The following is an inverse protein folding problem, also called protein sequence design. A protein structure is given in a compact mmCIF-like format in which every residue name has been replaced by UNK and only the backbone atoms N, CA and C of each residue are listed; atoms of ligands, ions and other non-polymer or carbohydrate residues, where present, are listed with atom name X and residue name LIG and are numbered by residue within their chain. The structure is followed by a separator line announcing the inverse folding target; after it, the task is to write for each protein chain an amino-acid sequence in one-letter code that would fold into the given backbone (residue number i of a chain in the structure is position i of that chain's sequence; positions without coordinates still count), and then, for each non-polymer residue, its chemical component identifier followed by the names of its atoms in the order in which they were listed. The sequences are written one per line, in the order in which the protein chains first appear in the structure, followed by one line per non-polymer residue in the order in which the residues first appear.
data_IF_656743502693
#
_entry.id   IF_656743502693
#
_cell.length_a   1.000
_cell.length_b   1.000
_cell.length_c   1.000
_cell.angle_alpha   90.00
_cell.angle_beta   90.00
_cell.angle_gamma   90.00
#
_symmetry.space_group_name_H-M   'P 1'
#
loop_
_entity.id
_entity.type
_entity.pdbx_description
1 polymer ?
#
# COMPACT_ATOMS: atom_id res chain seq x y z
N UNK A 1 -9.08 -2.29 -2.72
CA UNK A 1 -8.05 -2.41 -2.35
C UNK A 1 -6.79 -0.87 -2.68
N UNK A 2 -6.84 -0.64 -3.70
CA UNK A 2 -5.63 0.47 -4.01
C UNK A 2 -6.40 1.64 -3.82
N UNK A 3 -7.68 1.61 -3.89
CA UNK A 3 -8.58 2.96 -4.03
C UNK A 3 -8.16 3.32 -2.52
N UNK A 4 -8.94 2.36 -1.70
CA UNK A 4 -8.87 2.62 0.06
C UNK A 4 -7.74 2.92 0.58
N UNK A 5 -6.43 2.23 0.33
CA UNK A 5 -4.70 2.85 0.48
C UNK A 5 -4.79 4.54 -0.09
N UNK A 6 -5.19 4.79 -0.81
CA UNK A 6 -5.33 6.22 -1.96
C UNK A 6 -5.91 7.01 -0.93
N UNK A 7 -7.63 6.51 -0.99
CA UNK A 7 -7.91 7.39 0.23
C UNK A 7 -7.52 7.25 1.65
N UNK A 8 -7.04 6.96 2.30
CA UNK A 8 -5.62 6.22 3.43
C UNK A 8 -4.66 7.24 3.60
N UNK A 9 -3.92 7.58 2.86
CA UNK A 9 -2.92 8.45 2.55
C UNK A 9 -3.03 9.83 2.29
N UNK A 10 -4.67 10.27 1.79
CA UNK A 10 -4.88 11.99 1.58
C UNK A 10 -5.81 12.31 3.10
N UNK A 11 -5.22 11.23 4.14
CA UNK A 11 -5.64 11.45 5.63
C UNK A 11 -4.49 11.85 6.25
N UNK A 12 -2.90 11.09 5.67
CA UNK A 12 -2.02 11.41 6.66
C UNK A 12 -1.23 12.56 6.02
N UNK A 13 -0.57 13.46 6.73
CA UNK A 13 0.19 14.57 6.35
C UNK A 13 1.62 14.38 5.72
N UNK A 14 1.98 13.61 6.37
CA UNK A 14 3.29 12.60 5.98
C UNK A 14 3.22 12.16 4.36
N UNK A 15 1.94 11.63 4.04
CA UNK A 15 2.17 11.46 2.62
C UNK A 15 1.95 12.07 1.49
N UNK A 16 1.94 13.60 2.05
CA UNK A 16 1.76 14.81 1.26
C UNK A 16 3.30 15.54 0.38
N UNK A 17 4.22 14.59 1.35
CA UNK A 17 5.89 14.65 0.59
C UNK A 17 5.75 13.28 -0.37
N UNK A 18 5.26 13.23 -1.05
CA UNK A 18 5.26 11.85 -1.88
C UNK A 18 4.57 12.08 -3.28
N UNK A 19 5.12 12.03 -4.12
CA UNK A 19 4.37 11.96 -5.64
C UNK A 19 3.31 11.30 -5.47
N UNK A 20 2.13 11.80 -6.37
CA UNK A 20 0.84 11.42 -6.32
C UNK A 20 0.91 9.67 -7.13
N UNK A 21 1.67 9.68 -8.14
CA UNK A 21 2.54 8.28 -8.70
C UNK A 21 3.44 7.63 -8.08
N UNK A 22 4.27 8.16 -6.88
CA UNK A 22 4.35 7.32 -6.17
C UNK A 22 3.47 6.67 -4.98
N UNK A 23 2.73 7.09 -4.50
CA UNK A 23 1.93 6.86 -3.77
C UNK A 23 0.57 5.83 -4.13
N UNK A 24 0.51 5.97 -5.53
CA UNK A 24 -0.31 5.06 -6.74
C UNK A 24 0.69 3.87 -7.02
N UNK A 25 2.03 3.86 -7.13
CA UNK A 25 2.52 2.38 -6.84
C UNK A 25 2.80 1.67 -5.55
N UNK A 26 2.84 2.70 -4.52
CA UNK A 26 3.00 2.31 -3.69
C UNK A 26 1.24 1.44 -3.22
N UNK A 27 0.54 1.68 -3.31
CA UNK A 27 -1.02 0.86 -3.21
C UNK A 27 -1.05 -0.25 -3.70
N UNK A 28 -0.61 -0.09 -5.03
CA UNK A 28 -0.31 -1.30 -5.78
C UNK A 28 0.54 -2.42 -5.54
N UNK A 29 1.22 -2.09 -4.85
CA UNK A 29 2.30 -2.86 -4.25
C UNK A 29 1.44 -3.49 -3.16
N UNK A 30 1.32 -2.88 -2.38
CA UNK A 30 0.43 -3.55 -1.37
C UNK A 30 -0.91 -3.85 -1.15
N UNK A 31 -1.89 -3.26 -2.29
CA UNK A 31 -2.83 -4.31 -2.83
C UNK A 31 -2.76 -5.84 -2.91
N UNK A 32 -1.45 -6.11 -3.87
CA UNK A 32 -0.82 -6.87 -4.18
C UNK A 32 -0.62 -7.88 -3.42
N UNK A 33 0.01 -7.61 -2.61
CA UNK A 33 0.96 -8.03 -0.69
C UNK A 33 -0.11 -8.90 -0.03
N UNK A 34 -1.82 -7.48 -0.16
CA UNK A 34 -2.38 -8.32 1.00
C UNK A 34 -3.47 -9.49 0.25
N UNK A 35 -3.64 -9.52 -1.27
CA UNK A 35 -4.33 -10.42 -1.96
C UNK A 35 -3.38 -11.57 -1.92
N UNK A 36 -2.39 -11.40 -1.85
CA UNK A 36 -1.51 -12.54 -2.59
C UNK A 36 0.03 -12.37 -1.60
N UNK A 37 0.16 -12.78 0.20
CA UNK A 37 1.06 -12.23 0.60
C UNK A 37 2.03 -13.17 0.61
N UNK A 38 2.14 -14.62 -0.49
CA UNK A 38 3.24 -15.19 -0.46
C UNK A 38 3.13 -15.13 -2.05
N UNK A 39 3.11 -14.25 -2.25
CA UNK A 39 3.86 -13.74 -4.06
C UNK A 39 4.44 -12.53 -3.86
N UNK A 40 5.67 -12.50 -4.87
CA UNK A 40 6.22 -11.29 -4.65
C UNK A 40 5.47 -10.22 -5.18
N UNK A 41 5.27 -9.17 -4.58
CA UNK A 41 4.47 -8.01 -5.36
C UNK A 41 4.78 -7.31 -6.23
N UNK A 42 6.68 -6.84 -6.27
CA UNK A 42 7.24 -6.39 -6.83
C UNK A 42 8.19 -6.96 -8.06
N UNK A 43 7.72 -7.22 -9.27
CA UNK A 43 7.92 -7.73 -10.35
C UNK A 43 8.96 -7.04 -11.52
N UNK A 44 9.87 -7.05 -12.38
CA UNK A 44 10.89 -6.69 -13.12
C UNK A 44 10.13 -5.47 -13.97
N UNK A 45 8.66 -6.14 -14.79
CA UNK A 45 7.83 -5.93 -15.68
C UNK A 45 7.25 -4.48 -15.03
N UNK A 46 6.60 -4.24 -13.90
CA UNK A 46 6.24 -3.23 -12.79
C UNK A 46 7.33 -2.15 -12.88
N UNK A 47 8.32 -2.38 -12.88
CA UNK A 47 9.65 -1.26 -12.42
C UNK A 47 9.71 -0.95 -13.76
N UNK A 48 9.67 -1.86 -15.24
CA UNK A 48 9.85 -0.85 -16.36
C UNK A 48 8.70 0.14 -16.78
N UNK A 49 7.91 -0.51 -16.14
CA UNK A 49 6.26 0.23 -16.56
C UNK A 49 6.27 1.47 -15.50
N UNK A 50 6.65 1.16 -14.10
CA UNK A 50 6.58 2.48 -13.49
C UNK A 50 7.62 3.72 -13.65
N UNK A 51 8.83 3.16 -13.90
CA UNK A 51 10.26 3.55 -14.26
C UNK A 51 10.46 3.84 -12.73
N UNK A 52 9.96 3.51 -11.59
CA UNK A 52 10.23 3.26 -9.98
C UNK A 52 11.28 2.06 -9.22
N UNK A 53 12.18 2.57 -8.59
CA UNK A 53 13.02 1.77 -8.04
C UNK A 53 12.33 1.41 -6.94
N UNK A 54 12.03 0.20 -6.36
CA UNK A 54 11.49 -0.22 -4.87
C UNK A 54 12.31 0.72 -3.94
N UNK A 55 13.29 0.84 -3.76
CA UNK A 55 14.05 1.36 -2.58
C UNK A 55 13.49 2.93 -2.37
N UNK A 56 13.01 3.78 -3.95
CA UNK A 56 12.52 5.22 -3.43
C UNK A 56 10.78 4.43 -3.46
N UNK A 57 10.23 3.58 -3.02
CA UNK A 57 8.91 3.30 -3.16
C UNK A 57 8.75 3.21 -0.99
N UNK A 58 10.26 2.36 -0.45
CA UNK A 58 10.36 1.55 0.37
C UNK A 58 8.93 2.68 1.32
N UNK A 59 9.62 3.62 1.60
CA UNK A 59 9.05 4.67 2.51
C UNK A 59 7.79 4.76 2.59
N UNK A 60 7.36 5.23 1.32
CA UNK A 60 5.77 5.45 1.14
C UNK A 60 4.99 4.13 1.25
N UNK A 61 6.00 3.06 1.34
CA UNK A 61 5.41 1.50 1.25
C UNK A 61 4.84 1.49 2.77
N UNK A 62 5.80 1.52 3.53
CA UNK A 62 5.95 1.29 5.07
C UNK A 62 5.08 2.53 5.34
N UNK A 63 5.12 3.65 5.00
CA UNK A 63 3.62 4.74 5.78
C UNK A 63 2.08 4.09 5.85
N UNK A 64 1.68 3.43 4.18
CA UNK A 64 0.59 3.43 3.82
C UNK A 64 0.41 1.99 4.61
N UNK A 65 1.01 1.33 4.72
CA UNK A 65 1.27 -0.30 5.67
C UNK A 65 1.00 0.11 6.64
N UNK A 66 1.95 1.06 7.19
CA UNK A 66 1.46 1.17 9.23
C UNK A 66 -0.59 2.04 9.09
N UNK A 67 -0.63 2.89 7.73
CA UNK A 67 -1.95 2.96 7.97
C UNK A 67 -3.10 2.62 7.98
N UNK A 68 -2.41 1.18 6.94
CA UNK A 68 -3.03 0.10 6.90
C UNK A 68 -4.11 -0.45 8.05
N UNK A 69 -2.86 -1.22 8.72
CA UNK A 69 -2.40 -1.22 10.09
C UNK A 69 -3.79 -0.84 10.86
N UNK A 70 -3.70 0.56 10.97
CA UNK A 70 -4.02 1.40 11.55
C UNK A 70 -3.54 1.74 13.30
N UNK A 71 -2.25 1.54 13.26
CA UNK A 71 -1.19 1.58 14.83
C UNK A 71 -1.60 3.33 14.45
N UNK A 72 -1.83 4.08 13.46
CA UNK A 72 -1.54 5.47 13.75
C UNK A 72 -3.21 6.45 13.69
N UNK A 73 -3.82 5.95 12.96
CA UNK A 73 -5.42 6.78 13.57
C UNK A 73 -6.40 6.22 13.43
N UNK A 74 -6.95 5.40 14.83
CA UNK A 74 -8.23 5.31 15.53
C UNK A 74 -9.08 6.15 14.92
N UNK A 75 -9.10 7.21 14.45
CA UNK A 75 -10.02 8.09 13.73
C UNK A 75 -10.69 7.69 12.16
N UNK A 76 -9.67 6.62 11.82
CA UNK A 76 -10.46 6.48 10.23
C UNK A 76 -11.26 5.24 10.41
N UNK A 77 -12.05 5.64 11.43
CA UNK A 77 -13.08 4.53 11.52
C UNK A 77 -14.49 4.94 10.06
N UNK A 78 -14.66 5.85 9.63
CA UNK A 78 -15.17 6.11 8.68
C UNK A 78 -14.89 6.07 7.46
N UNK A 79 -13.68 5.58 6.86
CA UNK A 79 -13.45 4.91 5.67
C UNK A 79 -13.51 3.86 5.83
N UNK A 80 -12.92 3.24 7.04
CA UNK A 80 -13.17 1.35 7.51
C UNK A 80 -14.66 1.01 6.99
N UNK A 81 -15.51 1.80 7.95
CA UNK A 81 -16.82 1.67 7.71
C UNK A 81 -17.44 1.80 5.80
N UNK A 82 -17.05 2.75 5.73
CA UNK A 82 -17.83 3.16 3.59
C UNK A 82 -17.02 1.79 3.10
N UNK A 83 -15.28 1.25 3.30
CA UNK A 83 -14.72 0.38 2.54
C UNK A 83 -15.05 -1.21 3.65
N UNK A 84 -16.19 -1.34 4.25
CA UNK A 84 -16.07 -2.66 4.94
C UNK A 84 -17.85 -2.83 4.22
N UNK A 85 -18.40 -2.16 2.94
CA UNK A 85 -19.58 -2.32 3.03
C UNK A 85 -19.15 -3.28 1.84
N UNK A 86 -20.43 -4.40 1.61
CA UNK A 86 -20.48 -5.36 0.30
C UNK A 86 -19.84 -4.76 -1.02
N UNK A 87 -20.43 -3.56 -1.40
CA UNK A 87 -20.34 -3.18 -2.86
C UNK A 87 -18.61 -2.75 -2.98
N UNK A 88 -18.11 -2.81 -1.75
CA UNK A 88 -16.52 -2.53 -1.78
C UNK A 88 -15.58 -3.51 -2.01
N UNK A 89 -16.45 -5.14 -1.45
CA UNK A 89 -15.79 -5.93 -1.45
C UNK A 89 -15.07 -6.13 -0.16
N UNK A 90 -15.96 -5.54 0.97
CA UNK A 90 -15.15 -5.43 2.18
C UNK A 90 -13.56 -5.48 2.46
N UNK A 91 -12.67 -4.86 1.22
CA UNK A 91 -11.46 -4.35 1.33
C UNK A 91 -10.76 -3.68 2.69
N UNK A 92 -12.10 -3.35 3.79
CA UNK A 92 -11.22 -3.18 4.54
C UNK A 92 -11.39 -3.94 5.59
N UNK A 93 -11.82 -5.20 6.00
CA UNK A 93 -11.51 -6.01 6.84
C UNK A 93 -10.30 -7.07 6.12
N UNK A 94 -9.67 -6.86 5.07
CA UNK A 94 -8.70 -7.78 4.52
C UNK A 94 -7.19 -7.28 5.10
N UNK A 95 -6.95 -8.19 6.35
CA UNK A 95 -5.95 -7.43 7.11
C UNK A 95 -4.64 -7.85 6.14
N UNK A 96 -3.62 -7.37 6.47
CA UNK A 96 -2.52 -7.35 5.79
C UNK A 96 -1.52 -8.08 6.81
N UNK A 97 -0.64 -8.84 6.46
CA UNK A 97 0.32 -9.19 7.43
C UNK A 97 0.80 -7.62 8.08
N UNK A 98 1.17 -8.25 9.38
CA UNK A 98 1.73 -7.11 10.13
C UNK A 98 3.33 -6.72 9.52
N UNK A 99 4.04 -7.68 9.59
CA UNK A 99 5.51 -7.49 8.27
C UNK A 99 5.30 -7.69 7.06
N UNK A 100 6.23 -6.57 6.24
CA UNK A 100 6.76 -6.50 4.64
C UNK A 100 7.98 -7.16 4.74
N UNK A 101 8.05 -8.93 3.98
CA UNK A 101 9.53 -9.15 4.08
C UNK A 101 10.57 -8.62 3.25
N UNK A 102 12.17 -8.11 4.27
CA UNK A 102 12.53 -7.00 3.53
C UNK A 102 12.86 -7.62 1.99
N UNK A 103 12.82 -8.85 1.36
CA UNK A 103 13.33 -9.64 0.43
C UNK A 103 12.41 -9.12 -0.67
N UNK A 104 10.64 -8.34 0.44
CA UNK A 104 10.17 -8.04 -1.41
C UNK A 104 10.53 -6.37 -1.23
N UNK A 105 11.22 -5.58 -0.60
CA UNK A 105 11.71 -4.35 -0.67
C UNK A 105 12.96 -4.35 -1.12
N UNK A 106 13.80 -4.84 -1.52
CA UNK A 106 14.80 -5.11 -2.33
C UNK A 106 14.50 -4.90 -4.07
N UNK A 107 15.38 -4.04 -4.13
CA UNK A 107 15.74 -3.65 -5.51
C UNK A 107 15.82 -5.17 -6.37
N UNK A 108 15.13 -5.52 -7.47
CA UNK A 108 15.49 -6.31 -8.95
C UNK A 108 16.89 -5.82 -9.39
N UNK A 109 18.15 -6.12 -9.20
CA UNK A 109 19.09 -5.78 -10.00
C UNK A 109 18.93 -6.83 -11.73
N UNK A 110 19.08 -6.01 -12.78
CA UNK A 110 19.06 -6.80 -13.88
C UNK A 110 20.13 -7.58 -14.55
#
# INVERSE_FOLDING_TARGET
MCIYLAELSLLDYDCIRFLPSVIAVACLFLARFTVSPKTRPWDLTLQENTSYKVSNLKSCILRIHELQLGRQYLNLKAIRSKYNERKFGCVSMMASSEEIPASFLEDLDK
#
